data_IF_363865264998
#
_entry.id   IF_363865264998
#
_cell.length_a   1.000
_cell.length_b   1.000
_cell.length_c   1.000
_cell.angle_alpha   90.00
_cell.angle_beta   90.00
_cell.angle_gamma   90.00
#
_symmetry.space_group_name_H-M   'P 1'
#
loop_
_entity.id
_entity.type
_entity.pdbx_description
1 polymer ?
#
# COMPACT_ATOMS: atom_id res chain seq x y z
N UNK A 1 -24.30 11.37 -1.27
CA UNK A 1 -22.76 12.59 -0.84
C UNK A 1 -21.90 11.26 -1.06
N UNK A 2 -20.40 11.81 -1.73
CA UNK A 2 -19.53 11.06 -1.78
C UNK A 2 -18.98 10.98 -1.09
N UNK A 3 -18.66 9.34 -0.30
CA UNK A 3 -17.54 8.79 0.60
C UNK A 3 -16.03 9.20 0.68
N UNK A 4 -16.11 9.93 -0.51
CA UNK A 4 -14.51 10.87 -0.96
C UNK A 4 -14.13 11.74 -0.23
N UNK A 5 -13.09 12.07 0.50
CA UNK A 5 -12.80 13.62 0.87
C UNK A 5 -11.32 13.45 0.55
N UNK A 6 -10.72 14.50 -0.37
CA UNK A 6 -9.82 15.26 -1.23
C UNK A 6 -9.25 16.47 -0.66
N UNK A 7 -8.09 16.27 -0.24
CA UNK A 7 -7.90 17.28 0.35
C UNK A 7 -5.91 17.79 -0.35
N UNK A 8 -5.73 16.89 -1.40
CA UNK A 8 -4.51 17.58 -1.97
C UNK A 8 -3.55 17.17 -1.57
N UNK A 9 -2.53 17.37 -2.65
CA UNK A 9 -1.04 16.96 -2.46
C UNK A 9 -0.27 17.78 -1.34
N UNK A 10 -0.46 19.24 -1.45
CA UNK A 10 0.17 20.30 -0.83
C UNK A 10 -0.29 20.50 0.84
N UNK A 11 -1.26 19.78 0.99
CA UNK A 11 -2.00 20.07 2.58
C UNK A 11 -1.36 19.57 3.88
N UNK A 12 -1.68 17.77 3.60
CA UNK A 12 -0.83 16.88 4.06
C UNK A 12 0.96 16.21 3.76
N UNK A 13 2.34 17.11 3.44
CA UNK A 13 3.77 17.05 3.36
C UNK A 13 4.11 15.80 3.85
N UNK A 14 3.54 15.51 5.14
CA UNK A 14 3.90 14.37 6.13
C UNK A 14 2.61 13.95 6.91
N UNK A 15 2.78 12.75 7.10
CA UNK A 15 1.60 12.11 7.75
C UNK A 15 2.13 10.77 8.61
N UNK A 16 1.85 11.30 9.98
CA UNK A 16 2.47 10.09 11.30
C UNK A 16 1.51 9.30 11.17
N UNK A 17 2.47 7.95 11.68
CA UNK A 17 2.19 6.52 11.45
C UNK A 17 0.68 6.49 12.23
N UNK A 18 0.35 7.14 13.33
CA UNK A 18 -0.62 6.56 13.99
C UNK A 18 -2.11 7.23 13.68
N UNK A 19 -1.75 7.70 12.65
CA UNK A 19 -2.63 8.61 11.63
C UNK A 19 -3.38 7.99 9.94
N UNK A 20 -2.47 6.77 9.71
CA UNK A 20 -2.72 6.04 8.86
C UNK A 20 -3.57 5.13 9.00
N UNK A 21 -4.29 4.82 8.34
CA UNK A 21 -5.68 3.64 8.62
C UNK A 21 -6.26 3.43 6.75
N UNK A 22 -6.98 2.56 7.00
CA UNK A 22 -7.91 1.58 6.10
C UNK A 22 -8.38 3.14 5.32
N UNK A 23 -8.65 3.08 3.79
CA UNK A 23 -9.46 4.12 3.02
C UNK A 23 -8.47 5.20 2.77
N UNK A 24 -7.51 5.28 3.74
CA UNK A 24 -6.46 6.82 3.24
C UNK A 24 -5.97 6.40 1.33
N UNK A 25 -6.11 7.57 0.76
CA UNK A 25 -5.84 7.48 -0.39
C UNK A 25 -4.28 8.17 -0.11
N UNK A 26 -3.38 7.68 -0.84
CA UNK A 26 -2.06 8.17 -1.45
C UNK A 26 -1.49 8.76 -2.87
N UNK A 27 -0.75 9.19 -2.28
CA UNK A 27 0.13 9.90 -3.77
C UNK A 27 1.29 9.60 -3.39
N UNK A 28 2.15 9.33 -4.35
CA UNK A 28 3.64 9.56 -4.67
C UNK A 28 4.48 9.45 -6.12
N UNK A 29 5.30 10.27 -6.08
CA UNK A 29 6.03 10.31 -7.19
C UNK A 29 7.07 9.55 -7.29
N UNK A 30 6.30 8.62 -8.68
CA UNK A 30 7.13 7.57 -9.47
C UNK A 30 8.46 8.25 -9.98
N UNK A 31 8.69 9.00 -10.86
CA UNK A 31 9.62 10.18 -11.26
C UNK A 31 9.26 11.32 -11.61
N UNK A 32 10.26 12.56 -12.40
CA UNK A 32 10.11 13.76 -12.42
C UNK A 32 8.83 14.04 -12.70
N UNK A 33 8.16 13.98 -13.29
CA UNK A 33 6.92 14.34 -13.96
C UNK A 33 5.62 13.01 -13.71
N UNK A 34 5.67 12.25 -13.56
CA UNK A 34 4.81 10.94 -13.03
C UNK A 34 4.37 10.79 -11.30
N UNK A 35 3.22 10.68 -11.20
CA UNK A 35 2.88 10.05 -10.08
C UNK A 35 1.80 8.95 -10.11
N UNK A 36 1.97 8.27 -9.07
CA UNK A 36 1.11 6.70 -8.91
C UNK A 36 0.41 6.91 -7.67
N UNK A 37 -0.82 5.91 -7.45
CA UNK A 37 -1.57 6.13 -6.30
C UNK A 37 -2.32 5.11 -6.02
N UNK A 38 -2.61 5.24 -4.44
CA UNK A 38 -2.84 3.92 -4.61
C UNK A 38 -3.54 3.65 -2.90
N UNK A 39 -3.93 3.28 -2.41
CA UNK A 39 -5.15 2.93 -0.74
C UNK A 39 -4.61 1.97 0.32
N UNK A 40 -4.64 2.72 1.21
CA UNK A 40 -4.16 1.61 2.71
C UNK A 40 -5.85 0.79 2.26
N UNK A 41 -5.34 -0.30 2.71
CA UNK A 41 -6.48 -1.53 2.79
C UNK A 41 -6.41 -1.96 4.20
N UNK A 42 -5.52 -1.69 4.71
CA UNK A 42 -5.25 -2.80 6.51
C UNK A 42 -4.09 -2.34 7.21
N UNK A 43 -4.13 -2.03 8.28
CA UNK A 43 -2.56 -2.52 9.02
C UNK A 43 -2.32 -4.00 9.14
N UNK A 44 -0.88 -4.14 9.14
CA UNK A 44 -0.08 -5.62 9.20
C UNK A 44 0.67 -5.38 10.82
N UNK A 45 1.29 -6.08 11.33
CA UNK A 45 2.37 -6.16 12.29
C UNK A 45 3.75 -5.50 11.79
N UNK A 46 3.82 -5.05 10.45
CA UNK A 46 4.90 -4.75 9.78
C UNK A 46 5.07 -3.00 8.81
N UNK A 47 3.74 -2.74 9.00
CA UNK A 47 3.36 -2.08 7.70
C UNK A 47 2.07 -1.81 7.70
N UNK A 48 1.86 -1.40 6.36
CA UNK A 48 0.34 -1.18 5.98
C UNK A 48 0.25 -1.69 4.58
N UNK A 49 -0.98 -2.61 4.85
CA UNK A 49 -0.98 -3.15 3.33
C UNK A 49 -2.07 -2.66 2.25
N UNK A 50 -1.77 -2.60 1.18
CA UNK A 50 -2.15 -1.73 0.09
C UNK A 50 -2.78 -1.61 -0.79
N UNK A 51 -3.06 -1.14 -1.59
CA UNK A 51 -3.35 -1.69 -3.22
C UNK A 51 -2.67 -0.03 -4.07
N UNK A 52 -2.42 -0.83 -4.98
CA UNK A 52 -1.87 0.44 -6.10
C UNK A 52 -2.59 0.48 -7.11
N UNK A 53 -3.42 1.71 -7.67
CA UNK A 53 -3.80 2.04 -8.87
C UNK A 53 -3.31 1.80 -10.05
N UNK A 54 -3.64 1.30 -11.09
CA UNK A 54 -3.32 1.36 -13.07
C UNK A 54 -3.55 2.66 -13.42
N UNK A 55 -3.27 3.65 -12.61
CA UNK A 55 -3.16 4.98 -12.73
C UNK A 55 -2.50 6.06 -12.20
N UNK A 56 -1.54 6.21 -14.21
CA UNK A 56 0.09 7.16 -14.01
C UNK A 56 -0.93 8.52 -13.87
N UNK A 57 -0.18 9.81 -13.84
CA UNK A 57 -1.05 11.02 -14.04
C UNK A 57 0.52 11.99 -14.04
N UNK A 58 0.42 13.28 -14.93
CA UNK A 58 1.03 14.10 -14.50
C UNK A 58 0.58 15.52 -13.50
N UNK A 59 -0.20 14.99 -12.74
CA UNK A 59 0.14 15.80 -11.79
C UNK A 59 -0.35 15.03 -10.60
N UNK A 60 -0.31 15.53 -9.45
CA UNK A 60 -0.50 14.77 -8.07
C UNK A 60 -2.26 14.68 -7.60
N UNK A 61 -3.25 14.75 -8.17
CA UNK A 61 -4.45 14.65 -8.07
C UNK A 61 -5.49 13.43 -8.73
N UNK A 62 -6.09 13.12 -7.98
CA UNK A 62 -7.15 12.02 -8.42
C UNK A 62 -8.91 12.33 -8.19
N UNK A 63 -9.24 11.47 -8.95
CA UNK A 63 -10.90 11.51 -8.56
C UNK A 63 -11.54 10.56 -8.09
N UNK A 64 -12.93 10.54 -7.53
CA UNK A 64 -13.78 9.65 -7.28
C UNK A 64 -13.48 8.16 -8.52
N UNK A 65 -14.21 9.38 -9.74
CA UNK A 65 -14.38 8.68 -10.97
C UNK A 65 -13.21 7.06 -11.42
N UNK A 66 -11.93 8.00 -10.85
CA UNK A 66 -10.45 7.61 -11.12
C UNK A 66 -10.43 6.06 -10.51
N UNK A 67 -10.74 6.55 -9.10
CA UNK A 67 -10.34 5.38 -8.12
C UNK A 67 -11.74 4.35 -8.39
N UNK A 68 -12.87 4.40 -8.57
CA UNK A 68 -13.82 3.82 -8.89
C UNK A 68 -13.76 2.81 -10.07
N UNK A 69 -13.13 3.29 -11.12
CA UNK A 69 -12.99 2.30 -12.25
C UNK A 69 -11.15 1.97 -12.24
N UNK A 70 -10.37 2.09 -11.29
CA UNK A 70 -9.24 1.56 -10.99
C UNK A 70 -8.95 0.09 -10.81
N UNK A 71 -8.17 -0.51 -11.38
CA UNK A 71 -7.51 -1.87 -10.98
C UNK A 71 -6.21 -2.18 -10.32
N UNK A 72 -6.25 -3.02 -10.15
CA UNK A 72 -4.94 -2.92 -8.68
C UNK A 72 -3.75 -3.46 -9.80
N UNK A 73 -2.85 -2.70 -10.11
CA UNK A 73 -1.46 -2.90 -11.21
C UNK A 73 -0.66 -4.34 -10.72
N UNK A 74 -1.23 -4.25 -9.33
CA UNK A 74 -0.18 -5.19 -8.88
C UNK A 74 -0.75 -6.04 -7.26
N UNK A 75 -0.75 -7.17 -6.95
CA UNK A 75 -0.89 -7.66 -5.56
C UNK A 75 -0.76 -6.41 -4.58
N UNK A 76 -1.70 -6.47 -3.96
CA UNK A 76 -1.55 -6.14 -2.33
C UNK A 76 -0.18 -5.43 -1.70
N UNK A 77 0.23 -5.09 -1.44
CA UNK A 77 1.74 -5.09 -0.91
C UNK A 77 1.70 -4.21 0.16
N UNK A 78 2.53 -4.91 1.39
CA UNK A 78 2.97 -3.89 2.75
C UNK A 78 4.13 -2.71 2.68
N UNK A 79 3.72 -1.68 2.62
CA UNK A 79 4.52 -0.14 2.71
C UNK A 79 4.73 -0.03 3.79
N UNK A 80 5.99 0.36 3.59
CA UNK A 80 6.70 0.93 4.85
C UNK A 80 6.49 2.37 5.22
N UNK A 81 5.30 2.57 5.36
CA UNK A 81 4.61 3.69 6.07
C UNK A 81 4.94 4.24 6.60
N UNK A 82 5.69 4.05 7.80
CA UNK A 82 6.92 4.15 8.70
C UNK A 82 8.11 5.43 7.89
N UNK A 83 8.51 4.90 6.84
CA UNK A 83 10.15 5.28 6.63
C UNK A 83 8.91 6.26 5.37
N UNK A 84 8.20 6.48 4.61
CA UNK A 84 7.79 6.75 3.61
C UNK A 84 6.58 7.80 3.82
N UNK A 85 5.62 7.91 4.88
CA UNK A 85 4.58 9.03 5.58
C UNK A 85 5.03 9.30 6.27
N UNK A 86 5.60 8.88 7.88
CA UNK A 86 5.72 9.62 8.56
C UNK A 86 7.30 10.24 8.92
N UNK A 87 8.47 9.50 8.55
CA UNK A 87 9.73 9.88 9.17
C UNK A 87 10.45 10.32 7.55
N UNK A 88 9.68 10.08 6.70
CA UNK A 88 10.33 10.72 5.27
C UNK A 88 11.70 10.40 5.04
N UNK A 89 12.44 8.98 5.82
CA UNK A 89 13.55 8.92 5.58
C UNK A 89 14.59 8.34 4.17
N UNK A 90 13.64 8.03 3.21
CA UNK A 90 14.06 7.49 1.89
C UNK A 90 14.20 8.78 0.98
N UNK A 91 15.22 9.01 0.67
CA UNK A 91 16.08 10.15 0.11
C UNK A 91 15.07 10.33 -1.75
N UNK A 92 14.83 11.19 -2.23
CA UNK A 92 14.23 11.67 -3.38
C UNK A 92 12.68 10.94 -3.47
N UNK A 93 12.35 10.15 -2.20
CA UNK A 93 10.83 9.61 -2.19
C UNK A 93 10.03 10.97 -1.61
N UNK A 94 9.03 11.12 -2.36
CA UNK A 94 7.80 11.53 -1.79
C UNK A 94 6.36 10.84 -1.61
N UNK A 95 5.66 10.32 -0.66
CA UNK A 95 5.04 9.58 -0.59
C UNK A 95 4.04 10.40 0.75
N UNK A 96 2.68 10.66 0.29
CA UNK A 96 1.68 11.81 0.67
C UNK A 96 -0.15 10.90 0.60
N UNK A 97 -0.59 11.22 2.06
CA UNK A 97 -2.35 10.72 1.89
C UNK A 97 -2.67 12.15 1.44
N UNK A 98 -3.37 11.84 0.28
CA UNK A 98 -4.17 13.09 -0.25
C UNK A 98 -5.76 13.20 -0.15
N UNK A 99 -6.26 11.61 0.58
CA UNK A 99 -7.82 11.87 0.39
C UNK A 99 -7.44 10.51 1.94
N UNK A 100 -9.15 10.21 1.70
CA UNK A 100 -9.54 9.49 2.77
C UNK A 100 -11.31 9.22 1.91
N UNK A 101 -11.35 7.74 2.19
CA UNK A 101 -12.69 7.18 1.41
C UNK A 101 -13.37 6.70 2.89
N UNK A 102 -14.34 7.18 3.24
CA UNK A 102 -14.95 6.91 4.65
C UNK A 102 -15.71 5.63 3.88
N UNK A 103 -15.75 5.12 5.11
CA UNK A 103 -16.40 3.50 5.31
C UNK A 103 -16.17 2.46 3.91
N UNK A 104 -14.63 2.82 3.96
CA UNK A 104 -13.76 1.87 2.71
C UNK A 104 -14.12 0.60 3.52
N UNK A 105 -14.33 -0.26 2.70
CA UNK A 105 -14.42 -1.79 2.89
C UNK A 105 -14.19 -2.52 1.71
N UNK A 106 -12.47 -3.29 2.08
CA UNK A 106 -11.52 -3.67 1.09
C UNK A 106 -12.54 -4.70 0.34
N UNK A 107 -12.63 -5.25 -0.71
CA UNK A 107 -12.96 -6.30 -1.80
C UNK A 107 -11.76 -7.45 -1.95
N UNK A 108 -12.11 -8.39 -2.67
CA UNK A 108 -11.01 -9.54 -2.78
C UNK A 108 -9.74 -9.70 -2.11
N UNK A 109 -10.14 -9.74 -0.80
CA UNK A 109 -8.67 -10.38 -0.27
C UNK A 109 -8.29 -11.86 0.02
N UNK A 110 -9.66 -12.13 -0.18
CA UNK A 110 -9.19 -13.52 0.51
C UNK A 110 -7.99 -14.41 -0.44
N UNK A 111 -7.58 -15.24 -0.38
CA UNK A 111 -6.40 -15.91 -0.55
C UNK A 111 -4.96 -15.03 -1.03
N UNK A 112 -4.52 -13.67 -0.19
CA UNK A 112 -3.97 -13.26 -0.15
C UNK A 112 -2.95 -13.29 1.52
N UNK A 113 -1.86 -13.45 1.22
CA UNK A 113 -1.08 -14.59 2.03
C UNK A 113 0.62 -14.23 1.86
N UNK A 114 1.02 -13.24 3.33
CA UNK A 114 2.57 -13.17 3.76
C UNK A 114 3.15 -14.71 4.75
N UNK A 115 4.07 -14.88 4.13
CA UNK A 115 5.08 -16.16 4.51
C UNK A 115 6.06 -15.12 5.87
N UNK A 116 5.77 -15.62 6.71
CA UNK A 116 6.59 -15.72 8.33
C UNK A 116 7.39 -16.82 9.22
N UNK A 117 8.36 -16.50 9.66
CA UNK A 117 8.68 -17.60 10.27
C UNK A 117 9.95 -18.65 9.70
N UNK A 118 10.85 -19.50 10.08
CA UNK A 118 11.75 -20.19 9.50
C UNK A 118 11.90 -21.78 9.99
N UNK A 119 12.25 -22.43 9.13
CA UNK A 119 12.52 -24.04 9.66
C UNK A 119 10.79 -24.55 9.95
N UNK A 120 10.58 -25.26 10.74
CA UNK A 120 9.48 -25.91 11.77
C UNK A 120 8.80 -24.96 12.01
N UNK A 121 8.55 -23.43 11.80
CA UNK A 121 7.93 -22.62 12.29
C UNK A 121 7.65 -21.78 10.82
N UNK A 122 7.36 -22.32 10.28
CA UNK A 122 6.82 -21.22 8.92
C UNK A 122 5.45 -21.14 8.85
N UNK A 123 4.90 -20.19 8.98
CA UNK A 123 3.53 -19.80 8.78
C UNK A 123 3.11 -18.62 7.81
N UNK A 124 1.82 -18.79 7.04
CA UNK A 124 1.10 -18.08 6.29
C UNK A 124 0.38 -16.69 7.36
N UNK A 125 0.04 -15.55 6.90
CA UNK A 125 -0.43 -15.06 7.81
C UNK A 125 -1.37 -13.86 6.63
N UNK A 126 -2.98 -14.23 6.43
CA UNK A 126 -3.47 -13.30 6.06
C UNK A 126 -3.96 -11.75 6.75
N UNK A 127 -4.69 -11.26 5.24
CA UNK A 127 -5.08 -9.44 5.66
C UNK A 127 -5.59 -9.28 7.35
N UNK A 128 -6.22 -10.06 8.00
CA UNK A 128 -7.36 -10.50 8.64
C UNK A 128 -6.48 -10.87 10.35
N UNK A 129 -5.31 -10.90 10.35
CA UNK A 129 -4.61 -10.93 11.49
C UNK A 129 -4.46 -12.77 11.80
N UNK A 130 -5.30 -14.02 11.12
CA UNK A 130 -4.64 -15.43 11.17
C UNK A 130 -3.68 -15.70 10.55
N UNK A 131 -2.96 -16.81 11.05
CA UNK A 131 -1.77 -17.39 11.23
C UNK A 131 -1.75 -18.94 10.60
N UNK A 132 -1.47 -19.04 10.10
CA UNK A 132 -1.82 -20.66 9.81
C UNK A 132 -0.56 -21.18 9.13
N UNK A 133 0.29 -22.64 9.97
CA UNK A 133 1.50 -23.14 9.90
C UNK A 133 1.10 -24.06 8.30
N UNK A 134 2.52 -23.61 7.81
CA UNK A 134 2.41 -24.26 6.19
C UNK A 134 3.78 -25.10 6.36
N UNK A 135 4.30 -25.75 5.24
CA UNK A 135 5.40 -26.36 4.47
C UNK A 135 6.23 -25.40 4.54
N UNK A 136 8.08 -25.84 4.55
CA UNK A 136 8.39 -25.06 3.72
C UNK A 136 8.60 -24.78 2.62
N UNK A 137 8.22 -25.27 1.35
CA UNK A 137 7.50 -25.38 -0.09
C UNK A 137 6.77 -24.64 -0.53
N UNK A 138 5.61 -24.97 0.55
CA UNK A 138 4.35 -23.40 0.22
C UNK A 138 4.94 -21.96 0.56
N UNK A 139 6.27 -21.96 1.69
CA UNK A 139 6.79 -20.77 2.23
C UNK A 139 7.46 -20.01 1.25
N UNK A 140 8.09 -20.96 0.43
CA UNK A 140 9.07 -20.44 -0.99
C UNK A 140 8.22 -19.63 -1.48
N UNK A 141 6.90 -20.37 -1.87
CA UNK A 141 6.05 -19.33 -2.75
C UNK A 141 5.35 -18.62 -2.57
N UNK A 142 5.61 -18.02 -1.54
CA UNK A 142 4.70 -16.51 -1.18
C UNK A 142 5.18 -15.64 -0.79
N UNK A 143 5.23 -14.31 -0.98
CA UNK A 143 5.52 -12.89 -0.75
C UNK A 143 5.96 -13.22 0.65
N UNK A 144 7.01 -12.51 1.37
CA UNK A 144 7.46 -12.19 2.78
C UNK A 144 6.74 -11.06 2.90
N UNK A 145 6.29 -11.78 5.03
CA UNK A 145 6.21 -10.45 5.64
C UNK A 145 6.76 -9.56 5.80
N UNK A 146 7.09 -8.31 4.94
CA UNK A 146 8.08 -7.27 5.12
C UNK A 146 8.08 -6.24 4.06
N UNK A 147 7.78 -4.99 4.63
CA UNK A 147 7.48 -3.86 4.23
C UNK A 147 8.24 -3.65 2.98
N UNK A 148 7.76 -2.53 2.30
CA UNK A 148 8.18 -2.17 1.30
C UNK A 148 8.65 -0.90 0.87
N UNK A 149 10.51 -0.28 0.86
CA UNK A 149 10.21 1.29 0.50
C UNK A 149 9.76 1.93 -0.80
N UNK A 150 10.30 3.02 -1.09
CA UNK A 150 9.61 3.37 -2.21
C UNK A 150 10.55 2.62 -3.29
N UNK A 151 11.72 2.39 -3.23
CA UNK A 151 12.47 1.54 -4.22
C UNK A 151 12.39 0.19 -4.54
N UNK A 152 11.57 -0.41 -3.74
CA UNK A 152 11.48 -1.85 -4.26
C UNK A 152 9.38 -1.58 -4.81
N UNK A 153 8.92 -1.12 -4.57
CA UNK A 153 7.59 -0.46 -4.98
C UNK A 153 7.83 0.43 -6.36
N UNK A 154 8.90 1.04 -6.49
CA UNK A 154 8.98 1.30 -8.01
C UNK A 154 9.53 0.42 -9.22
N UNK A 155 10.93 -0.28 -8.65
CA UNK A 155 11.06 -1.83 -9.15
C UNK A 155 10.23 -2.43 -9.68
N UNK A 156 9.35 -2.89 -8.73
CA UNK A 156 7.80 -3.61 -8.97
C UNK A 156 7.10 -2.89 -10.34
N UNK A 157 7.19 -2.02 -10.82
CA UNK A 157 6.01 -0.68 -11.06
C UNK A 157 6.64 -0.62 -12.56
N UNK A 158 8.08 -0.81 -12.94
CA UNK A 158 8.84 -0.77 -13.98
C UNK A 158 8.77 -1.51 -14.59
N UNK A 159 8.15 -2.93 -14.05
CA UNK A 159 8.01 -4.39 -14.83
C UNK A 159 6.33 -4.87 -15.19
N UNK A 160 5.57 -3.86 -14.43
CA UNK A 160 3.83 -4.19 -14.46
C UNK A 160 3.89 -3.06 -15.87
#
# INVERSE_FOLDING_TARGET
>A
MSDYKFWGWDKKPRTMLRFVKPGDIFCFKLDEDRYCFGRIITLMTVGHLSELFDIIKKSPGITELEISNARRIIEPIIVDTYSLFDKKLENGSDWRIIGHQDNYNPKNLDGIYFALGIGDSCKKKDCYGNDFLISESEWKTLPKLSPKGDFDIKKRLEIA
#
